data_IF_971157910576
#
_entry.id   IF_971157910576
#
_cell.length_a   1.000
_cell.length_b   1.000
_cell.length_c   1.000
_cell.angle_alpha   90.00
_cell.angle_beta   90.00
_cell.angle_gamma   90.00
#
_symmetry.space_group_name_H-M   'P 1'
#
loop_
_entity.id
_entity.type
_entity.pdbx_description
1 polymer ?
#
# COMPACT_ATOMS: atom_id res chain seq x y z
N UNK A 1 6.77 -4.44 12.06
CA UNK A 1 6.88 -2.86 11.40
C UNK A 1 5.73 -2.76 11.26
N UNK A 2 6.00 -1.51 10.63
CA UNK A 2 4.74 -0.62 9.60
C UNK A 2 5.24 -0.48 8.36
N UNK A 3 4.51 -0.62 7.33
CA UNK A 3 4.60 -0.27 5.78
C UNK A 3 4.29 1.23 5.49
N UNK A 4 4.56 1.69 4.99
CA UNK A 4 3.72 2.60 3.51
C UNK A 4 4.24 2.29 2.35
N UNK A 5 3.09 1.58 1.52
CA UNK A 5 3.35 1.43 0.15
C UNK A 5 2.57 2.57 -1.00
N UNK A 6 3.64 3.03 -1.73
CA UNK A 6 3.12 3.64 -2.72
C UNK A 6 2.71 2.68 -4.14
N UNK A 7 2.49 3.30 -5.13
CA UNK A 7 2.42 2.82 -6.01
C UNK A 7 2.02 3.82 -7.53
N UNK A 8 2.24 3.41 -8.55
CA UNK A 8 2.10 3.84 -9.90
C UNK A 8 2.09 2.91 -10.89
N UNK A 9 0.61 2.31 -11.78
CA UNK A 9 0.60 1.89 -12.00
C UNK A 9 -0.66 1.87 -13.03
N UNK A 10 -0.38 1.18 -14.07
CA UNK A 10 -1.93 1.97 -15.40
C UNK A 10 -2.91 1.58 -14.62
N UNK A 11 -4.31 2.30 -15.54
CA UNK A 11 -5.58 2.42 -14.71
C UNK A 11 -5.95 0.59 -14.50
N UNK A 12 -5.94 0.39 -16.09
CA UNK A 12 -6.69 -1.40 -16.09
C UNK A 12 -6.40 -2.43 -15.18
N UNK A 13 -4.48 -2.03 -14.40
CA UNK A 13 -4.79 -2.93 -13.34
C UNK A 13 -4.62 -2.45 -11.74
N UNK A 14 -4.82 -0.94 -11.67
CA UNK A 14 -5.11 -0.62 -10.27
C UNK A 14 -6.24 -0.76 -9.24
N UNK A 15 -7.60 -1.84 -9.57
CA UNK A 15 -8.57 -2.24 -9.26
C UNK A 15 -8.08 -3.43 -8.42
N UNK A 16 -7.11 -4.64 -9.67
CA UNK A 16 -6.49 -5.10 -8.19
C UNK A 16 -5.72 -5.27 -7.94
N UNK A 17 -4.74 -4.78 -7.70
CA UNK A 17 -3.73 -4.10 -6.96
C UNK A 17 -3.98 -3.47 -5.46
N UNK A 18 -4.94 -2.67 -5.70
CA UNK A 18 -6.08 -2.15 -4.87
C UNK A 18 -6.62 -3.24 -3.75
N UNK A 19 -7.48 -3.99 -4.54
CA UNK A 19 -8.24 -5.16 -3.38
C UNK A 19 -6.91 -5.79 -2.94
N UNK A 20 -5.99 -6.17 -3.31
CA UNK A 20 -4.91 -7.18 -2.93
C UNK A 20 -4.13 -6.14 -2.13
N UNK A 21 -3.47 -4.61 -1.67
CA UNK A 21 -3.40 -3.85 -0.72
C UNK A 21 -4.53 -3.65 0.62
N UNK A 22 -5.68 -3.50 -0.30
CA UNK A 22 -6.67 -3.50 1.07
C UNK A 22 -6.91 -4.30 1.71
N UNK A 23 -6.44 -5.75 2.19
CA UNK A 23 -6.54 -6.72 2.13
C UNK A 23 -5.02 -7.11 3.46
N UNK A 24 -4.47 -6.16 3.22
CA UNK A 24 -3.20 -6.14 4.21
C UNK A 24 -2.98 -4.98 4.71
N UNK A 25 -3.49 -3.28 4.60
CA UNK A 25 -2.92 -2.43 4.52
C UNK A 25 -4.55 -1.61 4.64
N UNK A 26 -4.31 -0.52 5.49
CA UNK A 26 -5.31 0.63 5.22
C UNK A 26 -5.15 1.76 4.57
N UNK A 27 -6.16 1.77 3.37
CA UNK A 27 -5.79 2.71 2.32
C UNK A 27 -6.19 4.26 2.38
N UNK A 28 -5.26 4.84 2.28
CA UNK A 28 -4.38 6.35 2.96
C UNK A 28 -5.05 7.39 1.37
N UNK A 29 -4.48 7.37 0.18
CA UNK A 29 -4.89 8.19 -1.09
C UNK A 29 -4.72 6.83 -2.28
N UNK A 30 -5.30 7.39 -2.81
CA UNK A 30 -5.25 7.52 -4.50
C UNK A 30 -4.23 6.19 -4.82
N UNK A 31 -3.27 6.42 -4.18
CA UNK A 31 -1.59 5.23 -4.71
C UNK A 31 -1.45 5.08 -3.17
N UNK A 32 -1.79 5.43 -2.05
CA UNK A 32 -1.19 5.49 -0.65
C UNK A 32 -1.36 3.91 0.13
N UNK A 33 -1.13 3.63 0.68
CA UNK A 33 -1.53 2.50 1.51
C UNK A 33 -0.77 2.35 2.82
N UNK A 34 -1.08 2.61 4.04
CA UNK A 34 -0.12 2.10 5.14
C UNK A 34 -0.73 0.82 6.30
N UNK A 35 -0.08 0.74 7.29
CA UNK A 35 -0.18 -0.32 8.48
C UNK A 35 0.77 -0.80 8.85
N UNK A 36 0.46 -1.62 9.56
CA UNK A 36 1.27 -3.00 10.92
C UNK A 36 1.40 -4.36 9.99
N UNK A 37 2.70 -4.69 9.33
CA UNK A 37 2.45 -6.59 9.36
C UNK A 37 3.63 -7.01 9.39
N UNK A 38 3.25 -8.45 9.82
CA UNK A 38 4.32 -8.98 10.17
C UNK A 38 5.40 -9.37 8.75
N UNK A 39 6.57 -9.78 9.18
CA UNK A 39 7.42 -10.20 7.93
C UNK A 39 6.57 -11.43 7.17
N UNK A 40 5.77 -12.08 7.70
CA UNK A 40 5.48 -13.17 6.71
C UNK A 40 3.98 -12.76 5.85
N UNK A 41 3.41 -11.64 6.98
CA UNK A 41 2.14 -10.98 5.40
C UNK A 41 2.76 -9.90 4.71
N UNK A 42 3.92 -9.14 4.72
CA UNK A 42 4.51 -8.55 3.93
C UNK A 42 5.01 -9.29 2.88
N UNK A 43 5.19 -10.58 2.89
CA UNK A 43 5.97 -11.55 2.07
C UNK A 43 4.98 -11.84 0.76
N UNK A 44 3.39 -12.59 1.71
CA UNK A 44 2.62 -12.68 0.85
C UNK A 44 2.10 -11.71 0.21
N UNK A 45 1.95 -10.38 0.84
CA UNK A 45 1.95 -9.23 -0.08
C UNK A 45 2.22 -9.33 -1.52
N UNK A 46 3.98 -9.10 -0.64
CA UNK A 46 4.80 -9.18 -2.27
C UNK A 46 4.63 -10.08 -3.21
N UNK A 47 4.19 -11.48 -2.81
CA UNK A 47 3.94 -12.73 -3.75
C UNK A 47 2.24 -12.30 -4.44
N UNK A 48 1.50 -11.79 -3.62
CA UNK A 48 0.19 -11.37 -4.53
C UNK A 48 0.15 -10.38 -5.49
N UNK A 49 1.06 -9.70 -5.06
CA UNK A 49 1.83 -8.16 -5.95
C UNK A 49 2.21 -8.37 -7.32
N UNK A 50 3.06 -8.85 -7.47
CA UNK A 50 4.44 -9.19 -8.29
C UNK A 50 3.77 -9.51 -9.78
N UNK A 51 2.86 -10.88 -9.26
CA UNK A 51 1.83 -11.19 -10.97
C UNK A 51 0.75 -9.88 -11.42
N UNK A 52 0.63 -9.21 -10.73
CA UNK A 52 -0.55 -7.83 -11.12
C UNK A 52 0.26 -6.64 -12.12
N UNK A 53 2.07 -7.17 -11.95
CA UNK A 53 2.56 -5.62 -12.10
C UNK A 53 3.33 -5.85 -13.41
N UNK A 54 3.54 -5.10 -14.37
CA UNK A 54 4.52 -4.53 -15.13
C UNK A 54 6.03 -4.36 -14.86
N UNK A 55 6.98 -4.83 -14.78
CA UNK A 55 7.96 -4.32 -14.29
C UNK A 55 8.60 -3.24 -15.28
N UNK A 56 8.24 -3.40 -16.44
CA UNK A 56 8.92 -2.35 -17.52
C UNK A 56 7.78 -0.70 -17.38
N UNK A 57 6.79 -1.12 -16.94
CA UNK A 57 5.94 0.35 -16.99
C UNK A 57 4.74 0.15 -15.58
N UNK A 58 5.31 -0.32 -14.51
CA UNK A 58 4.56 -0.16 -12.94
C UNK A 58 5.19 -0.09 -11.97
N UNK A 59 5.55 0.69 -11.13
CA UNK A 59 6.44 0.78 -10.24
C UNK A 59 5.41 0.78 -8.58
N UNK A 60 6.00 -0.16 -7.92
CA UNK A 60 5.11 -0.20 -6.16
C UNK A 60 6.42 -0.10 -5.26
N UNK A 61 6.55 0.76 -3.95
CA UNK A 61 7.72 1.55 -3.51
C UNK A 61 6.83 1.07 -2.29
N UNK A 62 7.73 0.18 -0.94
CA UNK A 62 6.93 -0.15 0.05
C UNK A 62 8.64 0.47 1.01
N UNK A 63 8.11 1.50 1.86
CA UNK A 63 8.85 1.92 2.94
C UNK A 63 8.23 1.08 4.15
N UNK A 64 9.98 0.37 4.87
CA UNK A 64 9.42 -0.48 5.96
C UNK A 64 9.74 0.59 6.82
N UNK A 65 9.31 0.23 8.62
CA UNK A 65 10.17 1.35 9.53
C UNK A 65 9.47 0.25 10.62
N UNK A 66 10.43 -0.17 11.41
CA UNK A 66 10.59 -0.85 12.63
C UNK A 66 10.16 -0.07 14.00
N UNK A 67 10.52 1.12 13.60
CA UNK A 67 9.51 2.11 15.10
C UNK A 67 9.36 3.46 14.40
N UNK A 68 8.04 3.72 14.59
CA UNK A 68 7.72 5.05 14.31
C UNK A 68 8.21 6.02 15.32
N UNK A 69 9.08 6.15 16.22
CA UNK A 69 9.27 6.87 17.17
C UNK A 69 10.15 8.17 16.59
N UNK A 70 10.93 8.72 15.28
CA UNK A 70 11.42 9.23 14.76
C UNK A 70 10.52 9.95 13.70
N UNK A 71 9.06 9.66 13.45
CA UNK A 71 8.19 9.59 12.03
C UNK A 71 7.32 10.13 12.79
N UNK A 72 7.24 11.51 11.58
CA UNK A 72 6.00 12.16 11.72
C UNK A 72 4.94 12.28 10.43
N UNK A 73 3.97 12.41 10.91
CA UNK A 73 2.93 12.44 9.68
C UNK A 73 2.08 13.75 9.81
N UNK A 74 1.82 13.97 8.93
CA UNK A 74 1.30 15.22 8.63
C UNK A 74 0.33 15.46 7.05
N UNK A 75 -0.79 15.53 7.28
CA UNK A 75 -1.75 15.84 6.33
C UNK A 75 -2.93 16.80 5.74
N UNK A 76 -1.87 17.19 4.72
CA UNK A 76 -3.20 18.89 4.59
C UNK A 76 -3.64 18.80 3.61
N UNK A 77 -5.30 19.43 3.67
CA UNK A 77 -6.38 19.02 2.59
C UNK A 77 -6.96 17.51 2.91
N UNK A 78 -7.96 17.45 2.15
CA UNK A 78 -9.15 16.43 2.51
C UNK A 78 -8.80 15.34 2.74
N UNK A 79 -9.04 14.90 3.72
CA UNK A 79 -9.16 13.03 3.80
C UNK A 79 -10.53 12.14 3.55
N UNK A 80 -9.96 11.93 2.21
CA UNK A 80 -10.87 10.74 1.53
C UNK A 80 -10.80 9.59 2.51
N UNK A 81 -11.72 9.80 3.51
CA UNK A 81 -11.88 8.33 4.26
C UNK A 81 -12.59 6.95 2.93
N UNK A 82 -11.46 6.50 2.40
CA UNK A 82 -11.95 4.85 1.80
C UNK A 82 -12.08 4.04 2.76
N UNK A 83 -13.41 3.89 3.39
CA UNK A 83 -13.73 3.71 4.38
C UNK A 83 -13.94 1.43 3.66
N UNK A 84 -13.46 0.65 3.74
CA UNK A 84 -13.35 -0.87 4.08
C UNK A 84 -14.88 -0.78 4.70
N UNK A 85 -15.83 -1.00 3.00
CA UNK A 85 -17.30 -1.66 3.36
C UNK A 85 -17.05 -3.09 3.20
N UNK A 86 -17.42 -3.85 4.68
CA UNK A 86 -17.39 -5.28 4.44
C UNK A 86 -18.41 -5.67 3.87
#
# INVERSE_FOLDING_TARGET
MYIILTYDIATVKISKVRKVCKKYLRHIQKSVFEGSLTCSQLKLLKKELKPLISPQTDSIIIYEFENLKFTSKEQLGVSNEYTNVI
#
